data_IF_672768279858
#
_entry.id   IF_672768279858
#
_cell.length_a   1.000
_cell.length_b   1.000
_cell.length_c   1.000
_cell.angle_alpha   90.00
_cell.angle_beta   90.00
_cell.angle_gamma   90.00
#
_symmetry.space_group_name_H-M   'P 1'
#
loop_
_entity.id
_entity.type
_entity.pdbx_description
1 polymer ?
#
# COMPACT_ATOMS: atom_id res chain seq x y z
N UNK A 1 -63.58 5.98 19.53
CA UNK A 1 -62.47 5.23 18.53
C UNK A 1 -63.10 3.80 17.80
N UNK A 2 -62.79 3.96 16.27
CA UNK A 2 -62.21 5.21 15.17
C UNK A 2 -63.52 5.04 14.38
N UNK A 3 -63.79 6.23 13.47
CA UNK A 3 -64.25 6.16 12.06
C UNK A 3 -63.33 5.56 11.48
N UNK A 4 -63.62 4.44 10.63
CA UNK A 4 -62.98 4.02 9.58
C UNK A 4 -62.95 4.74 8.40
N UNK A 5 -62.08 5.63 7.77
CA UNK A 5 -61.67 6.67 6.91
C UNK A 5 -61.82 5.65 5.41
N UNK A 6 -62.76 6.16 4.62
CA UNK A 6 -63.28 5.61 3.12
C UNK A 6 -61.72 5.40 2.13
N UNK A 7 -61.04 5.89 3.01
CA UNK A 7 -59.23 5.32 2.40
C UNK A 7 -58.99 4.16 2.00
N UNK A 8 -59.23 3.30 3.31
CA UNK A 8 -58.54 2.02 3.80
C UNK A 8 -59.67 0.78 2.79
N UNK A 9 -60.46 1.74 2.02
CA UNK A 9 -61.44 0.26 1.38
C UNK A 9 -61.00 0.51 -0.08
N UNK A 10 -60.19 1.40 -0.58
CA UNK A 10 -59.30 1.89 -1.59
C UNK A 10 -58.86 0.58 -2.14
N UNK A 11 -58.26 -0.40 -1.79
CA UNK A 11 -57.32 -1.70 -1.98
C UNK A 11 -58.42 -2.64 -2.13
N UNK A 12 -59.30 -3.01 -1.30
CA UNK A 12 -60.20 -3.43 -1.51
C UNK A 12 -61.39 -4.00 -2.60
N UNK A 13 -61.51 -2.40 -2.69
CA UNK A 13 -62.65 -1.97 -3.65
C UNK A 13 -61.66 -2.65 -5.12
N UNK A 14 -60.84 -2.14 -4.98
CA UNK A 14 -59.93 -2.46 -6.61
C UNK A 14 -59.25 -3.73 -6.83
N UNK A 15 -59.01 -4.54 -5.97
CA UNK A 15 -59.26 -6.03 -5.67
C UNK A 15 -60.24 -6.95 -5.80
N UNK A 16 -61.71 -6.10 -5.81
CA UNK A 16 -62.88 -6.76 -6.13
C UNK A 16 -63.15 -6.30 -7.51
N UNK A 17 -62.66 -5.28 -7.83
CA UNK A 17 -62.71 -4.76 -9.65
C UNK A 17 -62.19 -5.78 -10.45
N UNK A 18 -60.91 -6.07 -9.51
CA UNK A 18 -60.17 -6.45 -10.76
C UNK A 18 -60.67 -8.04 -10.83
N UNK A 19 -61.35 -8.79 -9.57
CA UNK A 19 -61.87 -10.00 -9.35
C UNK A 19 -63.29 -10.18 -10.63
N UNK A 20 -63.63 -8.87 -10.47
CA UNK A 20 -64.77 -8.95 -11.27
C UNK A 20 -64.48 -8.84 -13.03
N UNK A 21 -63.73 -7.68 -13.29
CA UNK A 21 -62.80 -8.41 -14.62
C UNK A 21 -62.13 -9.34 -14.87
N UNK A 22 -61.81 -10.01 -13.92
CA UNK A 22 -61.20 -11.28 -14.38
C UNK A 22 -62.01 -12.42 -14.53
N UNK A 23 -63.57 -12.18 -13.52
CA UNK A 23 -64.45 -13.28 -13.60
C UNK A 23 -65.45 -13.05 -14.94
N UNK A 24 -65.45 -11.52 -15.22
CA UNK A 24 -65.65 -11.42 -17.03
C UNK A 24 -64.90 -11.54 -18.00
N UNK A 25 -64.08 -11.88 -17.70
CA UNK A 25 -62.71 -12.50 -18.70
C UNK A 25 -62.95 -13.51 -19.22
N UNK A 26 -62.95 -14.53 -17.78
CA UNK A 26 -63.05 -16.08 -17.83
C UNK A 26 -64.71 -16.31 -18.57
N UNK A 27 -65.27 -15.73 -18.47
CA UNK A 27 -66.93 -15.90 -18.43
C UNK A 27 -66.65 -15.43 -20.19
N UNK A 28 -66.16 -14.46 -20.90
CA UNK A 28 -66.16 -14.23 -22.33
C UNK A 28 -65.05 -15.30 -22.94
N UNK A 29 -64.38 -15.71 -22.26
CA UNK A 29 -63.14 -16.09 -23.04
C UNK A 29 -63.96 -17.73 -23.11
N UNK A 30 -64.70 -18.31 -22.19
CA UNK A 30 -65.26 -19.51 -21.96
C UNK A 30 -67.00 -19.23 -23.00
N UNK A 31 -67.55 -18.45 -22.64
CA UNK A 31 -68.81 -18.29 -24.01
C UNK A 31 -68.11 -18.23 -25.47
N UNK A 32 -67.03 -17.43 -25.50
CA UNK A 32 -66.58 -17.14 -26.97
C UNK A 32 -66.03 -18.31 -27.61
N UNK A 33 -65.15 -19.34 -26.58
CA UNK A 33 -64.73 -20.69 -27.25
C UNK A 33 -66.13 -21.31 -27.35
N UNK A 34 -66.84 -21.29 -26.33
CA UNK A 34 -68.34 -22.50 -26.62
C UNK A 34 -68.89 -22.27 -27.68
N UNK A 35 -69.04 -20.53 -28.57
CA UNK A 35 -69.67 -20.31 -29.72
C UNK A 35 -68.56 -20.29 -30.88
N UNK A 36 -67.16 -20.30 -30.90
CA UNK A 36 -66.73 -20.72 -31.65
C UNK A 36 -66.71 -22.09 -32.27
N UNK A 37 -66.78 -23.26 -31.05
CA UNK A 37 -67.25 -24.31 -31.24
C UNK A 37 -67.99 -24.69 -31.69
N UNK A 38 -69.14 -24.08 -31.51
CA UNK A 38 -70.57 -24.60 -31.79
C UNK A 38 -70.75 -24.20 -33.20
N UNK A 39 -69.93 -22.86 -33.84
CA UNK A 39 -69.70 -22.43 -34.83
C UNK A 39 -69.12 -23.45 -36.18
N UNK A 40 -68.24 -23.83 -35.21
CA UNK A 40 -67.16 -24.62 -36.06
C UNK A 40 -67.76 -26.25 -36.28
N UNK A 41 -68.69 -26.84 -35.57
CA UNK A 41 -69.84 -27.94 -35.87
C UNK A 41 -70.34 -27.72 -36.41
N UNK A 42 -71.44 -26.46 -36.17
CA UNK A 42 -72.68 -26.10 -37.14
C UNK A 42 -72.03 -25.63 -39.01
N UNK A 43 -70.70 -25.60 -39.24
CA UNK A 43 -69.99 -25.36 -40.25
C UNK A 43 -69.70 -26.96 -40.68
N UNK A 44 -68.99 -27.76 -40.03
CA UNK A 44 -68.81 -29.15 -40.13
C UNK A 44 -70.76 -30.19 -40.86
N UNK A 45 -71.54 -29.41 -39.91
CA UNK A 45 -72.71 -30.10 -40.21
C UNK A 45 -73.67 -29.57 -41.46
N UNK A 46 -73.15 -28.49 -41.19
CA UNK A 46 -73.46 -27.60 -42.71
C UNK A 46 -72.52 -28.38 -43.91
N UNK A 47 -71.20 -28.34 -44.45
CA UNK A 47 -70.68 -29.05 -44.67
C UNK A 47 -71.26 -30.42 -45.14
N UNK A 48 -71.18 -31.58 -44.07
CA UNK A 48 -71.59 -32.32 -44.34
C UNK A 48 -73.06 -32.47 -44.90
N UNK A 49 -73.92 -31.76 -44.64
CA UNK A 49 -75.30 -31.67 -45.25
C UNK A 49 -75.69 -31.35 -46.68
N UNK A 50 -74.63 -30.10 -47.15
CA UNK A 50 -74.43 -30.10 -48.44
C UNK A 50 -73.50 -30.99 -49.10
N UNK A 51 -72.64 -31.92 -48.43
CA UNK A 51 -71.97 -32.66 -48.73
C UNK A 51 -73.55 -34.42 -49.08
N UNK A 52 -74.30 -34.23 -48.07
CA UNK A 52 -75.22 -35.73 -48.61
C UNK A 52 -76.24 -35.07 -49.39
N UNK A 53 -76.47 -33.42 -49.46
CA UNK A 53 -77.40 -33.19 -50.60
C UNK A 53 -77.07 -33.53 -51.67
N UNK A 54 -75.62 -32.77 -51.85
CA UNK A 54 -74.62 -33.12 -52.98
C UNK A 54 -74.72 -34.93 -53.63
N UNK A 55 -74.30 -35.93 -53.07
CA UNK A 55 -74.90 -36.93 -52.69
C UNK A 55 -76.30 -37.45 -53.52
N UNK A 56 -77.00 -37.09 -52.42
CA UNK A 56 -78.31 -37.65 -52.35
C UNK A 56 -78.88 -36.92 -53.98
N UNK A 57 -78.54 -35.67 -54.67
CA UNK A 57 -78.76 -35.17 -56.02
C UNK A 57 -78.06 -36.11 -56.87
N UNK A 58 -76.53 -36.65 -56.85
CA UNK A 58 -75.88 -37.55 -57.42
C UNK A 58 -76.72 -39.14 -57.62
N UNK A 59 -77.04 -39.37 -56.72
CA UNK A 59 -78.01 -40.45 -56.92
C UNK A 59 -79.62 -40.17 -57.26
N UNK A 60 -80.35 -39.39 -57.11
CA UNK A 60 -81.75 -39.35 -57.58
C UNK A 60 -81.24 -39.42 -59.08
N UNK A 61 -80.10 -38.73 -59.15
CA UNK A 61 -79.77 -38.40 -61.09
C UNK A 61 -79.58 -39.72 -61.63
N UNK A 62 -78.34 -40.33 -61.25
CA UNK A 62 -78.45 -42.01 -61.17
C UNK A 62 -79.49 -42.68 -61.44
N UNK A 63 -80.45 -42.62 -60.24
CA UNK A 63 -81.68 -43.53 -59.97
C UNK A 63 -82.56 -42.84 -61.32
N UNK A 64 -82.71 -41.59 -61.12
CA UNK A 64 -83.77 -41.20 -62.83
C UNK A 64 -83.09 -41.54 -64.38
N UNK A 65 -81.63 -41.46 -64.79
CA UNK A 65 -80.83 -42.39 -65.61
C UNK A 65 -81.05 -43.67 -65.87
N UNK A 66 -81.21 -44.32 -64.69
CA UNK A 66 -81.30 -45.87 -64.88
C UNK A 66 -82.89 -45.89 -64.82
N UNK A 67 -83.88 -45.29 -64.52
CA UNK A 67 -85.30 -45.67 -64.69
C UNK A 67 -85.58 -45.50 -66.19
N UNK A 68 -84.52 -44.48 -67.14
CA UNK A 68 -84.55 -43.51 -67.70
C UNK A 68 -84.22 -44.68 -68.96
N UNK A 69 -83.18 -45.26 -68.65
CA UNK A 69 -82.44 -46.33 -68.91
C UNK A 69 -83.32 -47.53 -69.07
N UNK A 70 -83.79 -47.91 -68.27
CA UNK A 70 -84.94 -49.06 -68.02
C UNK A 70 -86.07 -48.74 -68.58
N UNK A 71 -86.76 -47.26 -69.35
CA UNK A 71 -87.58 -47.70 -69.73
C UNK A 71 -87.26 -47.49 -70.99
N UNK A 72 -85.70 -46.91 -71.74
CA UNK A 72 -85.26 -47.17 -72.82
C UNK A 72 -85.37 -48.72 -73.25
N UNK A 73 -84.83 -49.57 -72.54
CA UNK A 73 -84.80 -50.82 -72.62
C UNK A 73 -86.17 -51.88 -72.57
N UNK A 74 -87.13 -51.10 -72.42
CA UNK A 74 -88.13 -51.50 -72.18
C UNK A 74 -89.08 -51.59 -73.80
N UNK A 75 -88.17 -50.25 -74.84
CA UNK A 75 -88.99 -50.22 -75.92
C UNK A 75 -87.67 -51.14 -76.78
N UNK A 76 -88.20 -51.96 -77.52
CA UNK A 76 -87.38 -53.14 -78.46
C UNK A 76 -86.37 -52.91 -78.99
N UNK A 77 -84.84 -52.34 -78.54
CA UNK A 77 -83.97 -52.19 -79.44
C UNK A 77 -83.23 -53.75 -79.90
N UNK A 78 -83.95 -54.08 -81.05
CA UNK A 78 -83.52 -54.90 -81.82
C UNK A 78 -82.24 -54.76 -82.33
N UNK A 79 -81.09 -54.95 -81.47
CA UNK A 79 -79.21 -54.82 -82.04
C UNK A 79 -79.12 -55.65 -83.21
N UNK A 80 -79.01 -55.66 -84.58
CA UNK A 80 -78.24 -56.35 -85.41
C UNK A 80 -77.74 -57.02 -84.92
N UNK A 81 -77.10 -58.16 -84.85
CA UNK A 81 -76.07 -59.41 -85.11
C UNK A 81 -74.70 -59.14 -85.73
N UNK A 82 -75.17 -58.25 -86.85
CA UNK A 82 -73.75 -57.65 -87.06
C UNK A 82 -72.65 -56.39 -86.36
N UNK A 83 -74.19 -55.23 -85.83
CA UNK A 83 -73.41 -54.16 -85.19
C UNK A 83 -73.00 -54.37 -83.27
N UNK A 84 -73.68 -55.65 -83.17
CA UNK A 84 -73.65 -56.50 -81.64
C UNK A 84 -71.78 -57.30 -81.78
N UNK A 85 -71.50 -57.43 -83.12
CA UNK A 85 -69.95 -58.07 -83.80
C UNK A 85 -69.02 -56.74 -83.72
N UNK A 86 -69.70 -56.12 -84.38
CA UNK A 86 -68.81 -54.45 -84.56
C UNK A 86 -68.37 -54.11 -83.06
N UNK A 87 -69.36 -53.80 -82.08
CA UNK A 87 -69.20 -53.07 -81.00
C UNK A 87 -68.50 -54.21 -79.88
N UNK A 88 -68.48 -55.60 -80.26
CA UNK A 88 -67.61 -56.59 -79.78
C UNK A 88 -66.07 -56.38 -80.10
N UNK A 89 -65.86 -55.92 -80.89
CA UNK A 89 -64.79 -55.79 -82.00
C UNK A 89 -63.84 -54.46 -80.99
N UNK A 90 -64.68 -53.83 -81.06
CA UNK A 90 -64.49 -52.09 -80.93
C UNK A 90 -64.18 -52.42 -79.49
N UNK A 91 -65.38 -52.81 -78.83
CA UNK A 91 -65.00 -53.08 -77.39
C UNK A 91 -63.80 -53.87 -76.77
N UNK A 92 -63.39 -55.12 -77.71
CA UNK A 92 -62.00 -55.66 -77.29
C UNK A 92 -61.12 -54.71 -78.16
N UNK A 93 -60.80 -53.92 -79.07
CA UNK A 93 -59.55 -52.95 -79.49
C UNK A 93 -59.80 -52.15 -78.03
N UNK A 94 -60.91 -51.35 -77.71
CA UNK A 94 -60.55 -50.48 -77.09
C UNK A 94 -60.56 -51.37 -75.09
N UNK A 95 -60.31 -52.28 -74.90
CA UNK A 95 -59.93 -52.96 -74.24
C UNK A 95 -58.55 -53.19 -74.11
N UNK A 96 -57.80 -53.95 -75.18
CA UNK A 96 -56.63 -53.93 -75.92
C UNK A 96 -55.51 -52.61 -75.33
N UNK A 97 -56.11 -51.49 -75.99
CA UNK A 97 -56.07 -49.98 -75.42
C UNK A 97 -55.99 -49.21 -74.25
N UNK A 98 -57.06 -49.93 -73.04
CA UNK A 98 -57.01 -49.28 -71.97
C UNK A 98 -55.96 -50.44 -71.03
N UNK A 99 -55.96 -51.58 -71.78
CA UNK A 99 -54.54 -52.60 -71.24
C UNK A 99 -53.46 -52.10 -71.50
N UNK A 100 -52.68 -51.46 -72.42
CA UNK A 100 -51.71 -50.89 -73.13
C UNK A 100 -51.46 -49.96 -71.99
N UNK A 101 -52.83 -48.79 -72.01
CA UNK A 101 -52.40 -47.55 -71.02
C UNK A 101 -52.30 -47.85 -69.58
N UNK A 102 -53.16 -49.10 -69.20
CA UNK A 102 -53.04 -49.55 -67.42
C UNK A 102 -51.80 -49.72 -67.45
N UNK A 103 -51.29 -50.16 -68.32
CA UNK A 103 -49.41 -50.91 -68.13
C UNK A 103 -48.82 -49.71 -68.37
N UNK A 104 -48.98 -49.01 -69.15
CA UNK A 104 -47.52 -47.17 -69.28
C UNK A 104 -48.28 -46.77 -68.10
N UNK A 105 -49.54 -46.47 -67.35
CA UNK A 105 -49.50 -45.98 -66.41
C UNK A 105 -49.34 -46.16 -65.21
N UNK A 106 -48.90 -47.60 -65.10
CA UNK A 106 -48.42 -48.42 -64.02
C UNK A 106 -46.47 -48.44 -64.09
N UNK A 107 -46.38 -48.22 -65.26
CA UNK A 107 -44.55 -48.04 -65.59
C UNK A 107 -44.30 -47.02 -65.47
N UNK A 108 -45.23 -45.71 -65.48
CA UNK A 108 -44.71 -44.52 -65.29
C UNK A 108 -45.00 -43.80 -64.04
N UNK A 109 -46.41 -44.96 -63.36
CA UNK A 109 -46.17 -44.68 -61.29
C UNK A 109 -44.88 -45.65 -61.04
N UNK A 110 -44.39 -46.49 -61.19
CA UNK A 110 -43.41 -47.12 -60.90
C UNK A 110 -41.98 -46.05 -60.88
N UNK A 111 -41.85 -45.18 -61.93
CA UNK A 111 -40.92 -44.85 -62.31
C UNK A 111 -41.14 -43.68 -61.11
N UNK A 112 -42.14 -42.46 -60.99
CA UNK A 112 -42.13 -41.28 -60.44
C UNK A 112 -42.26 -42.09 -59.09
N UNK A 113 -42.35 -43.40 -58.31
CA UNK A 113 -42.37 -44.05 -57.33
C UNK A 113 -40.58 -43.92 -56.78
N UNK A 114 -39.67 -44.53 -57.64
CA UNK A 114 -38.78 -44.06 -57.83
C UNK A 114 -37.89 -42.72 -57.77
N UNK A 115 -38.20 -41.76 -58.57
CA UNK A 115 -37.61 -40.78 -58.82
C UNK A 115 -38.56 -40.01 -56.99
N UNK A 116 -39.72 -40.35 -56.83
CA UNK A 116 -39.49 -39.85 -55.18
C UNK A 116 -39.21 -40.46 -53.71
N UNK A 117 -38.97 -41.67 -54.46
CA UNK A 117 -37.92 -42.24 -53.14
C UNK A 117 -36.66 -41.68 -53.09
N UNK A 118 -35.81 -41.55 -54.56
CA UNK A 118 -34.56 -40.72 -54.34
C UNK A 118 -34.49 -39.26 -54.06
N UNK A 119 -35.35 -38.43 -54.02
CA UNK A 119 -35.68 -37.29 -53.39
C UNK A 119 -35.68 -37.53 -52.21
N UNK A 120 -36.75 -38.76 -51.51
CA UNK A 120 -36.60 -38.34 -50.46
C UNK A 120 -35.58 -39.21 -49.58
N UNK A 121 -34.65 -39.79 -49.89
CA UNK A 121 -33.58 -40.42 -49.55
C UNK A 121 -31.58 -38.80 -49.24
N UNK A 122 -32.22 -37.89 -50.84
CA UNK A 122 -31.50 -36.55 -50.50
C UNK A 122 -31.33 -36.04 -49.42
N UNK A 123 -32.98 -35.55 -49.24
CA UNK A 123 -33.41 -34.64 -48.38
C UNK A 123 -33.17 -35.06 -47.12
N UNK A 124 -33.14 -36.75 -46.79
CA UNK A 124 -32.91 -37.09 -45.19
C UNK A 124 -31.40 -36.74 -44.95
N UNK A 125 -30.35 -36.84 -46.19
CA UNK A 125 -28.65 -36.92 -46.13
C UNK A 125 -28.78 -35.45 -46.19
N UNK A 126 -29.25 -34.11 -46.94
CA UNK A 126 -29.48 -32.79 -46.14
C UNK A 126 -29.97 -32.34 -45.05
N UNK A 127 -31.14 -32.98 -44.51
CA UNK A 127 -30.98 -33.34 -43.34
C UNK A 127 -30.37 -33.79 -42.11
N UNK A 128 -29.90 -34.37 -42.06
CA UNK A 128 -28.34 -35.09 -41.04
C UNK A 128 -27.30 -34.54 -41.62
N UNK A 129 -26.70 -33.63 -42.82
CA UNK A 129 -25.99 -32.79 -43.15
C UNK A 129 -26.72 -31.22 -42.50
N UNK A 130 -27.94 -31.13 -42.57
CA UNK A 130 -27.95 -29.54 -41.65
C UNK A 130 -27.76 -29.85 -39.87
N UNK A 131 -28.47 -31.12 -39.59
CA UNK A 131 -28.03 -30.91 -38.22
C UNK A 131 -26.51 -31.12 -37.51
N UNK A 132 -25.32 -32.03 -38.68
CA UNK A 132 -23.85 -31.77 -38.56
C UNK A 132 -23.57 -30.66 -38.67
N UNK A 133 -24.01 -29.65 -39.57
CA UNK A 133 -23.18 -27.83 -39.17
C UNK A 133 -23.77 -27.65 -38.33
N UNK A 134 -25.41 -27.81 -37.55
CA UNK A 134 -25.99 -27.05 -36.64
C UNK A 134 -24.85 -27.26 -35.35
N UNK A 135 -24.70 -28.36 -35.18
CA UNK A 135 -24.22 -29.29 -33.87
C UNK A 135 -22.52 -28.69 -33.82
N UNK A 136 -22.32 -28.34 -35.07
CA UNK A 136 -20.42 -28.22 -35.22
C UNK A 136 -20.45 -26.62 -34.86
N UNK A 137 -21.77 -25.76 -35.65
CA UNK A 137 -22.15 -24.17 -35.21
C UNK A 137 -21.91 -23.87 -33.42
N UNK A 138 -22.96 -24.73 -32.87
CA UNK A 138 -23.05 -24.62 -31.52
C UNK A 138 -21.82 -25.15 -30.76
N UNK A 139 -20.94 -25.42 -31.16
CA UNK A 139 -19.05 -25.97 -30.46
C UNK A 139 -18.83 -25.05 -30.50
N UNK A 140 -18.59 -24.68 -31.96
CA UNK A 140 -18.14 -23.38 -32.37
C UNK A 140 -18.23 -22.13 -31.41
N UNK A 141 -19.61 -21.55 -31.31
CA UNK A 141 -20.22 -21.01 -30.40
C UNK A 141 -19.76 -20.78 -29.06
N UNK A 142 -19.61 -22.35 -28.40
CA UNK A 142 -19.39 -22.73 -27.08
C UNK A 142 -18.16 -22.58 -26.95
N UNK A 143 -16.94 -23.01 -28.20
CA UNK A 143 -15.93 -22.48 -27.88
C UNK A 143 -15.20 -21.15 -27.64
N UNK A 144 -15.95 -20.00 -28.78
CA UNK A 144 -16.03 -18.90 -28.60
C UNK A 144 -15.78 -17.81 -27.23
N UNK A 145 -17.21 -18.53 -26.54
CA UNK A 145 -17.80 -17.98 -24.97
C UNK A 145 -16.51 -18.63 -24.04
N UNK A 146 -16.35 -19.47 -23.99
CA UNK A 146 -14.97 -19.96 -23.40
C UNK A 146 -13.56 -19.05 -23.71
N UNK A 147 -13.30 -19.06 -24.87
CA UNK A 147 -11.94 -18.34 -25.14
C UNK A 147 -12.23 -16.64 -25.12
N UNK A 148 -13.21 -16.23 -24.77
CA UNK A 148 -14.23 -14.63 -24.44
C UNK A 148 -13.64 -15.08 -22.87
N UNK A 149 -13.95 -15.61 -22.06
CA UNK A 149 -13.54 -15.67 -20.81
C UNK A 149 -12.44 -16.19 -20.43
N UNK A 150 -11.31 -16.86 -20.83
CA UNK A 150 -10.33 -17.17 -20.93
C UNK A 150 -9.64 -15.92 -21.16
N UNK A 151 -9.99 -14.93 -22.02
CA UNK A 151 -9.21 -14.12 -22.31
C UNK A 151 -9.61 -12.58 -21.32
N UNK A 152 -10.86 -12.64 -20.66
CA UNK A 152 -10.75 -11.79 -19.73
C UNK A 152 -10.55 -12.37 -18.40
N UNK A 153 -10.17 -13.47 -18.35
CA UNK A 153 -9.76 -13.79 -16.89
C UNK A 153 -7.86 -13.64 -16.98
N UNK A 154 -7.39 -13.54 -18.62
CA UNK A 154 -5.96 -13.25 -18.75
C UNK A 154 -5.57 -11.69 -18.57
N UNK A 155 -6.42 -11.08 -18.51
CA UNK A 155 -6.79 -9.71 -18.81
C UNK A 155 -6.67 -9.39 -17.19
N UNK A 156 -7.75 -9.73 -16.54
CA UNK A 156 -7.47 -9.59 -15.21
C UNK A 156 -6.18 -9.94 -14.22
N UNK A 157 -6.10 -11.12 -14.41
CA UNK A 157 -4.09 -11.43 -14.36
C UNK A 157 -3.14 -10.48 -14.83
N UNK A 158 -3.10 -10.24 -15.61
CA UNK A 158 -1.69 -9.42 -16.59
C UNK A 158 -2.16 -7.69 -15.38
N UNK A 159 -3.13 -7.46 -15.54
CA UNK A 159 -3.87 -6.45 -14.27
C UNK A 159 -3.30 -6.53 -12.87
N UNK A 160 -3.69 -7.52 -12.37
CA UNK A 160 -3.21 -7.84 -10.66
C UNK A 160 -1.46 -7.91 -10.78
N UNK A 161 -1.01 -8.63 -11.91
CA UNK A 161 0.23 -8.54 -12.18
C UNK A 161 1.04 -7.84 -12.22
N UNK A 162 0.74 -6.23 -12.80
CA UNK A 162 1.26 -4.95 -12.82
C UNK A 162 0.86 -4.33 -11.74
N UNK A 163 -0.10 -4.64 -11.20
CA UNK A 163 -0.06 -3.95 -9.34
C UNK A 163 0.19 -4.20 -8.62
N UNK A 164 0.75 -6.03 -8.36
CA UNK A 164 1.79 -6.25 -7.90
C UNK A 164 3.02 -5.88 -7.80
N UNK A 165 3.85 -5.50 -8.91
CA UNK A 165 4.74 -5.13 -9.50
C UNK A 165 5.09 -3.42 -9.10
N UNK A 166 4.01 -2.75 -9.30
CA UNK A 166 4.26 -1.30 -9.01
C UNK A 166 4.26 -1.49 -7.41
N UNK A 167 3.65 -2.08 -6.45
CA UNK A 167 3.41 -2.45 -4.97
C UNK A 167 5.10 -2.66 -4.39
N UNK A 168 5.60 -3.81 -5.21
CA UNK A 168 6.76 -3.97 -5.12
C UNK A 168 7.64 -3.34 -5.32
N UNK A 169 8.07 -2.23 -6.16
CA UNK A 169 8.74 -1.05 -6.78
C UNK A 169 8.76 0.19 -6.03
N UNK A 170 7.84 0.12 -5.17
CA UNK A 170 7.51 0.98 -3.91
C UNK A 170 8.03 0.68 -2.45
N UNK A 171 8.20 -0.99 -2.21
CA UNK A 171 8.69 -1.56 -1.05
C UNK A 171 9.74 -1.61 -1.48
N UNK A 172 10.51 -1.72 -2.36
CA UNK A 172 11.98 -1.75 -2.97
C UNK A 172 13.05 -0.06 -2.52
N UNK A 173 11.82 0.37 -3.08
CA UNK A 173 12.34 2.22 -2.65
C UNK A 173 12.36 2.48 -1.41
N UNK A 174 11.36 2.20 -0.54
CA UNK A 174 11.17 2.35 0.97
C UNK A 174 12.88 1.66 1.66
N UNK A 175 12.95 0.12 1.11
CA UNK A 175 13.70 -0.63 1.38
C UNK A 175 14.81 0.16 1.14
N UNK A 176 15.65 0.81 0.28
CA UNK A 176 16.52 0.94 -0.17
C UNK A 176 16.72 2.74 0.73
N UNK A 177 15.91 3.66 0.97
CA UNK A 177 15.98 4.54 2.03
C UNK A 177 16.20 4.06 3.14
N UNK A 178 15.30 2.92 3.29
CA UNK A 178 15.84 2.41 5.01
C UNK A 178 17.46 1.91 5.37
N UNK A 179 17.58 1.22 4.09
CA UNK A 179 19.24 0.70 4.37
C UNK A 179 19.91 1.92 4.03
N UNK A 180 19.72 3.04 3.34
CA UNK A 180 20.68 4.24 3.54
C UNK A 180 21.19 5.03 4.38
N UNK A 181 19.70 5.14 5.29
CA UNK A 181 19.41 5.53 6.38
C UNK A 181 19.94 4.82 7.59
N UNK A 182 20.25 3.80 7.85
CA UNK A 182 20.72 2.69 8.50
C UNK A 182 22.41 2.82 7.85
N UNK A 183 23.13 3.10 7.07
CA UNK A 183 24.75 2.85 6.48
C UNK A 183 24.70 4.28 7.57
N UNK A 184 24.04 5.24 7.33
CA UNK A 184 24.51 6.69 7.76
C UNK A 184 24.51 6.91 8.97
N UNK A 185 23.55 6.40 10.32
CA UNK A 185 23.72 5.91 11.16
C UNK A 185 24.88 5.02 11.88
N UNK A 186 25.33 4.13 10.91
CA UNK A 186 26.16 3.07 11.04
C UNK A 186 27.63 4.05 11.38
N UNK A 187 27.55 5.02 10.35
CA UNK A 187 28.99 5.87 9.97
C UNK A 187 28.97 6.65 11.25
N UNK A 188 27.91 8.01 11.66
CA UNK A 188 27.67 8.53 12.46
C UNK A 188 27.85 7.62 13.95
N UNK A 189 27.56 6.72 14.29
CA UNK A 189 27.86 5.77 15.25
C UNK A 189 29.87 5.81 15.67
N UNK A 190 29.82 5.29 14.63
CA UNK A 190 31.71 4.93 14.34
C UNK A 190 32.34 6.70 14.61
N UNK A 191 31.94 7.18 13.67
CA UNK A 191 32.65 8.93 14.41
C UNK A 191 32.42 8.97 15.68
N UNK A 192 30.91 8.90 16.40
CA UNK A 192 31.26 9.44 18.22
C UNK A 192 31.79 8.06 18.58
N UNK A 193 31.91 7.06 18.45
CA UNK A 193 32.94 6.07 19.28
C UNK A 193 34.57 6.79 19.17
N UNK A 194 35.08 7.37 17.73
CA UNK A 194 36.02 7.70 17.48
C UNK A 194 36.40 9.15 18.67
N UNK A 195 35.79 9.79 18.69
CA UNK A 195 35.75 11.07 18.99
C UNK A 195 35.74 10.96 20.83
N UNK A 196 34.78 9.68 21.29
CA UNK A 196 34.50 9.10 22.49
C UNK A 196 36.51 8.41 22.95
N UNK A 197 37.05 8.10 22.00
CA UNK A 197 38.15 7.25 22.12
C UNK A 197 39.20 8.20 22.39
N UNK A 198 38.91 9.32 21.85
CA UNK A 198 39.83 10.46 21.69
C UNK A 198 39.76 11.64 22.69
N UNK A 199 38.55 11.89 23.50
CA UNK A 199 38.54 12.61 24.37
C UNK A 199 38.51 12.02 25.67
N UNK A 200 38.87 10.32 25.46
CA UNK A 200 39.40 9.48 26.57
C UNK A 200 40.83 9.37 26.91
N UNK A 201 40.97 9.59 25.36
CA UNK A 201 42.50 9.47 25.96
C UNK A 201 43.43 10.97 26.00
N UNK A 202 42.94 11.84 25.72
CA UNK A 202 42.77 13.19 26.18
C UNK A 202 42.59 13.52 27.86
N UNK A 203 41.43 12.99 28.70
CA UNK A 203 41.32 13.13 29.86
C UNK A 203 42.54 12.55 30.47
N UNK A 204 42.69 10.87 30.21
CA UNK A 204 44.17 10.05 30.69
C UNK A 204 45.22 11.14 30.78
N UNK A 205 45.74 12.04 29.50
CA UNK A 205 46.70 12.97 29.44
C UNK A 205 46.45 14.01 30.87
N UNK A 206 45.30 14.60 30.77
CA UNK A 206 45.16 15.71 31.44
C UNK A 206 45.13 14.83 33.14
N UNK A 207 44.82 13.91 33.89
CA UNK A 207 44.62 13.52 34.92
C UNK A 207 46.42 12.82 35.30
N UNK A 208 47.48 12.85 34.17
CA UNK A 208 48.90 12.41 34.64
C UNK A 208 49.29 13.76 35.00
N UNK A 209 48.89 14.67 34.17
CA UNK A 209 49.36 16.20 34.04
C UNK A 209 48.82 16.91 35.00
N UNK A 210 47.85 16.33 35.90
CA UNK A 210 47.19 16.72 37.52
C UNK A 210 48.55 16.00 38.05
N UNK A 211 48.61 14.67 38.07
CA UNK A 211 49.49 14.17 39.42
C UNK A 211 50.70 14.97 39.44
N UNK A 212 51.24 15.10 38.49
CA UNK A 212 52.99 15.56 38.10
C UNK A 212 52.39 17.43 38.98
N UNK A 213 51.40 18.18 38.03
CA UNK A 213 51.40 19.17 39.01
C UNK A 213 51.14 19.34 40.36
N UNK A 214 50.75 18.54 41.29
CA UNK A 214 50.52 18.01 42.41
C UNK A 214 51.45 17.65 43.19
N UNK A 215 52.24 16.45 42.50
CA UNK A 215 53.25 15.95 43.13
C UNK A 215 54.80 17.74 43.36
N UNK A 216 54.64 18.24 41.95
CA UNK A 216 55.60 19.33 42.40
C UNK A 216 55.22 20.30 43.27
N UNK A 217 53.92 20.41 43.60
CA UNK A 217 53.45 21.51 44.28
C UNK A 217 53.76 21.36 45.76
N UNK A 218 53.67 19.59 45.90
CA UNK A 218 53.68 19.17 47.58
C UNK A 218 55.19 19.39 47.49
N UNK A 219 56.10 19.26 46.76
CA UNK A 219 57.41 19.93 46.81
C UNK A 219 58.15 20.55 47.14
N UNK A 220 57.53 21.98 46.77
CA UNK A 220 57.74 23.31 46.72
C UNK A 220 57.21 23.12 48.21
N UNK A 221 56.10 23.39 48.91
CA UNK A 221 55.35 23.29 49.55
C UNK A 221 56.36 22.68 51.42
N UNK A 222 56.53 21.86 50.48
CA UNK A 222 58.08 21.03 51.63
C UNK A 222 58.82 21.55 52.07
N UNK A 223 59.89 22.13 50.68
CA UNK A 223 60.48 23.29 50.50
C UNK A 223 60.67 24.51 51.10
N UNK A 224 59.34 24.93 50.96
CA UNK A 224 58.95 26.35 51.69
C UNK A 224 59.26 26.01 53.37
N UNK A 225 58.25 24.96 53.93
CA UNK A 225 58.33 24.58 54.68
C UNK A 225 59.71 24.57 55.82
N UNK A 226 60.91 24.15 55.04
CA UNK A 226 62.04 23.58 55.08
C UNK A 226 63.12 25.02 55.25
N UNK A 227 62.53 26.18 54.27
CA UNK A 227 63.58 27.31 54.21
C UNK A 227 62.69 28.14 55.62
N UNK A 228 61.44 28.08 55.90
CA UNK A 228 60.73 28.57 57.00
C UNK A 228 61.47 28.23 58.24
N UNK A 229 61.89 27.02 58.28
CA UNK A 229 62.65 26.57 59.80
C UNK A 229 63.70 27.09 60.03
N UNK A 230 64.69 26.82 58.63
CA UNK A 230 65.79 27.06 58.64
C UNK A 230 66.32 28.22 58.88
N UNK A 231 65.30 29.24 58.13
CA UNK A 231 65.55 31.33 58.88
C UNK A 231 64.87 31.27 60.29
N UNK A 232 63.60 30.58 60.87
CA UNK A 232 64.03 30.64 62.02
C UNK A 232 64.64 30.73 63.07
N UNK A 233 65.11 28.89 62.90
CA UNK A 233 66.49 28.75 63.78
C UNK A 233 67.65 29.76 63.66
N UNK A 234 68.01 29.88 62.30
CA UNK A 234 69.14 31.47 62.19
C UNK A 234 68.96 32.76 63.00
N UNK A 235 68.03 32.98 62.31
CA UNK A 235 66.86 34.48 63.64
C UNK A 235 67.31 34.22 64.93
N UNK A 236 66.62 33.12 65.72
CA UNK A 236 67.05 32.16 66.75
C UNK A 236 68.82 32.61 67.37
N UNK A 237 69.13 31.80 66.10
CA UNK A 237 70.61 31.79 66.61
C UNK A 237 71.45 33.31 66.49
N UNK A 238 70.97 34.16 66.01
CA UNK A 238 71.94 35.45 65.54
C UNK A 238 71.18 36.44 66.93
N UNK A 239 69.81 36.20 67.50
CA UNK A 239 69.26 36.62 68.66
C UNK A 239 70.03 36.10 70.00
N UNK A 240 70.51 34.50 70.14
CA UNK A 240 71.31 34.36 70.98
C UNK A 240 72.42 34.31 70.50
N UNK A 241 73.07 34.88 69.87
CA UNK A 241 74.77 35.43 69.94
C UNK A 241 74.75 36.85 70.14
N UNK A 242 73.94 37.51 69.34
CA UNK A 242 73.73 38.92 69.54
C UNK A 242 73.50 39.33 71.32
N UNK A 243 72.48 38.97 71.86
CA UNK A 243 72.62 38.78 73.41
C UNK A 243 73.88 38.29 74.29
N UNK A 244 74.37 37.47 73.92
CA UNK A 244 75.94 37.08 74.39
C UNK A 244 77.04 38.21 73.92
N UNK A 245 76.82 38.69 73.02
CA UNK A 245 77.96 39.77 72.63
C UNK A 245 77.63 40.60 73.13
N UNK A 246 76.47 41.66 73.48
CA UNK A 246 75.82 42.65 73.53
C UNK A 246 76.51 42.54 75.45
N UNK A 247 75.95 41.40 76.14
CA UNK A 247 76.15 41.12 77.35
C UNK A 247 77.42 41.44 77.45
N UNK A 248 78.62 41.16 76.90
CA UNK A 248 79.98 41.13 76.96
C UNK A 248 80.97 42.27 76.43
N UNK A 249 80.28 42.90 75.78
CA UNK A 249 80.70 44.57 74.85
C UNK A 249 80.12 45.22 75.79
N UNK A 250 79.30 45.05 76.58
CA UNK A 250 78.63 46.23 76.94
C UNK A 250 77.74 47.31 75.96
N UNK A 251 77.81 46.93 74.54
CA UNK A 251 77.15 47.73 73.21
C UNK A 251 76.00 47.02 73.25
N UNK A 252 74.55 47.75 73.75
CA UNK A 252 73.48 47.69 72.92
C UNK A 252 73.31 48.42 72.09
N UNK A 253 72.32 47.65 70.79
CA UNK A 253 71.74 48.43 69.77
C UNK A 253 70.04 48.65 69.32
N UNK A 254 69.79 50.02 69.32
CA UNK A 254 68.15 49.49 69.25
C UNK A 254 68.26 50.47 67.92
N UNK A 255 66.98 50.05 67.08
CA UNK A 255 66.59 51.10 66.10
C UNK A 255 65.71 52.18 66.94
N UNK A 256 65.85 53.42 66.06
CA UNK A 256 64.77 54.60 66.33
C UNK A 256 63.78 54.86 65.75
N UNK A 257 64.24 54.94 64.72
CA UNK A 257 63.62 55.07 63.16
C UNK A 257 64.12 53.92 62.19
N UNK A 258 63.32 54.31 61.08
CA UNK A 258 63.27 53.38 59.90
C UNK A 258 64.87 53.29 59.07
N UNK A 259 65.76 54.49 59.41
CA UNK A 259 67.02 54.94 58.60
C UNK A 259 67.97 54.99 60.08
N UNK A 260 67.70 55.29 61.27
CA UNK A 260 68.33 55.53 62.50
C UNK A 260 68.64 54.64 63.61
N UNK A 261 69.83 54.13 63.66
CA UNK A 261 69.93 52.82 64.95
C UNK A 261 71.15 53.42 65.95
N UNK A 262 70.81 53.59 67.12
CA UNK A 262 71.28 54.11 68.20
C UNK A 262 72.18 52.84 68.71
N UNK A 263 73.92 52.90 68.90
CA UNK A 263 74.45 52.36 70.01
C UNK A 263 74.38 52.36 71.33
N UNK A 264 74.89 52.29 72.03
CA UNK A 264 74.67 52.98 73.45
C UNK A 264 75.82 51.90 73.73
N UNK A 265 76.84 52.64 73.97
CA UNK A 265 78.52 52.33 74.36
C UNK A 265 79.14 51.96 75.60
N UNK A 266 79.89 51.33 75.88
CA UNK A 266 79.71 50.75 77.39
C UNK A 266 80.72 52.36 78.28
N UNK A 267 80.32 53.67 77.94
CA UNK A 267 80.70 54.45 78.04
C UNK A 267 79.68 55.65 78.07
N UNK A 268 80.12 56.19 78.53
CA UNK A 268 78.72 57.73 78.85
C UNK A 268 78.25 57.96 77.79
N UNK A 269 78.21 57.25 76.19
CA UNK A 269 78.02 57.77 74.72
C UNK A 269 77.06 56.81 73.97
N UNK A 270 76.11 57.20 73.30
CA UNK A 270 75.85 56.74 72.39
C UNK A 270 76.04 57.00 70.95
N UNK A 271 76.31 55.99 70.21
CA UNK A 271 76.30 56.41 68.54
C UNK A 271 75.00 56.53 67.93
N UNK A 272 74.65 57.07 67.22
CA UNK A 272 73.90 57.54 66.09
C UNK A 272 74.30 57.09 64.62
N UNK A 273 73.63 56.27 64.17
CA UNK A 273 74.02 55.88 62.85
C UNK A 273 72.64 56.02 61.90
N UNK A 274 72.69 56.64 61.10
CA UNK A 274 72.21 56.65 59.86
C UNK A 274 72.24 56.19 58.48
N UNK A 275 71.43 55.39 58.32
CA UNK A 275 71.50 54.69 56.80
C UNK A 275 70.57 54.73 55.68
N UNK A 276 71.16 55.09 54.81
CA UNK A 276 70.04 54.80 53.61
C UNK A 276 69.43 53.66 53.24
N UNK A 277 68.50 53.49 52.96
CA UNK A 277 67.82 52.32 53.04
C UNK A 277 67.84 51.95 51.80
N UNK A 278 67.60 52.62 51.26
CA UNK A 278 67.49 52.15 49.90
C UNK A 278 68.96 51.47 48.96
N UNK A 279 70.09 52.18 49.82
CA UNK A 279 71.40 51.42 49.16
C UNK A 279 72.34 50.49 50.47
N UNK A 280 71.40 51.09 51.45
CA UNK A 280 71.91 50.37 53.01
C UNK A 280 73.40 50.49 52.92
N UNK A 281 73.69 52.02 52.55
CA UNK A 281 74.48 52.47 53.12
C UNK A 281 74.74 53.77 54.04
N UNK A 282 76.03 53.33 54.95
CA UNK A 282 75.76 54.77 56.24
C UNK A 282 75.94 56.07 55.47
N UNK A 283 74.81 56.81 55.91
CA UNK A 283 74.47 58.50 55.63
C UNK A 283 75.33 59.40 56.37
N UNK A 284 75.27 59.08 57.63
CA UNK A 284 75.57 59.36 58.92
C UNK A 284 76.28 59.30 60.16
N UNK A 285 77.12 59.61 60.78
CA UNK A 285 76.92 58.88 62.34
C UNK A 285 77.37 60.14 63.20
N UNK A 286 76.84 60.10 64.64
CA UNK A 286 77.04 61.38 65.42
C UNK A 286 77.00 60.56 66.74
N UNK A 287 77.72 61.61 67.48
CA UNK A 287 78.27 60.92 69.01
C UNK A 287 77.00 61.64 69.94
N UNK A 288 76.86 60.82 70.93
CA UNK A 288 76.02 61.45 72.11
C UNK A 288 76.41 61.51 73.34
N UNK A 289 77.21 62.38 74.17
CA UNK A 289 77.18 63.69 74.06
C UNK A 289 78.36 64.20 73.25
N UNK A 290 78.13 65.23 72.54
CA UNK A 290 79.56 65.14 71.63
C UNK A 290 80.77 65.83 72.03
N UNK A 291 81.21 65.04 72.83
CA UNK A 291 82.37 65.49 73.82
C UNK A 291 83.63 65.23 73.14
N UNK A 292 83.62 64.46 71.96
CA UNK A 292 84.79 63.92 71.15
C UNK A 292 84.53 64.38 69.59
N UNK A 293 85.31 64.69 68.43
CA UNK A 293 85.46 64.95 67.22
C UNK A 293 85.35 63.75 66.67
N UNK A 294 84.35 62.97 66.13
CA UNK A 294 84.51 61.73 65.20
C UNK A 294 84.03 62.01 63.77
N UNK A 295 84.51 63.29 63.56
CA UNK A 295 84.05 63.77 61.81
C UNK A 295 85.49 62.82 61.23
N UNK A 296 86.43 62.71 61.46
CA UNK A 296 87.21 62.02 60.52
C UNK A 296 87.24 60.02 60.87
N UNK A 297 86.59 59.55 61.93
CA UNK A 297 85.83 58.23 61.62
C UNK A 297 84.39 58.18 61.00
N UNK A 298 83.31 58.83 60.92
CA UNK A 298 82.78 58.95 60.34
C UNK A 298 82.89 59.12 58.20
N UNK A 299 83.52 59.91 58.44
CA UNK A 299 84.08 59.84 56.54
C UNK A 299 84.19 58.53 56.18
N UNK A 300 85.34 57.56 57.42
CA UNK A 300 86.08 56.80 56.85
C UNK A 300 85.04 55.56 57.63
N UNK A 301 84.29 55.42 57.58
CA UNK A 301 83.03 54.89 58.25
C UNK A 301 81.78 54.30 56.82
N UNK A 302 81.49 56.01 56.05
CA UNK A 302 80.68 55.91 55.53
C UNK A 302 81.40 55.46 54.30
N UNK A 303 82.64 55.85 54.11
CA UNK A 303 83.72 55.32 52.64
C UNK A 303 83.69 53.80 52.57
N UNK A 304 83.13 53.14 53.59
CA UNK A 304 83.71 51.75 53.89
C UNK A 304 82.61 50.93 54.21
N UNK A 305 81.17 51.24 54.36
CA UNK A 305 79.96 51.26 54.85
C UNK A 305 80.01 50.21 56.01
N UNK A 306 80.98 50.52 57.01
CA UNK A 306 81.61 49.86 58.04
C UNK A 306 81.08 50.09 59.71
N UNK A 307 79.42 49.82 60.29
CA UNK A 307 78.94 49.70 61.79
C UNK A 307 80.27 49.30 62.08
N UNK A 308 80.77 47.87 61.99
CA UNK A 308 81.68 47.34 63.02
C UNK A 308 82.73 48.83 63.13
N UNK A 309 83.57 49.38 62.39
CA UNK A 309 84.70 50.22 62.02
C UNK A 309 84.27 51.45 63.31
N UNK A 310 83.27 51.52 63.29
CA UNK A 310 82.20 53.00 64.41
C UNK A 310 82.30 52.30 65.99
N UNK A 311 82.04 51.18 65.98
CA UNK A 311 81.77 50.66 67.67
C UNK A 311 82.85 50.00 68.02
N UNK A 312 83.87 49.99 67.00
CA UNK A 312 85.03 49.62 67.88
C UNK A 312 86.15 50.87 67.58
#
# INVERSE_FOLDING_TARGET
NKRFDMADLAPIRRVLEDLKANCSDLVHVRTKGLDEGAQAKSDEVRRAKMTFTQRKLKLLDKEAKKHMLEEIWHDHVQIDPEEQREAERETADKKEVVKKLKKANADSLFMLKGEAQQIALEVDELNEGARKLEAKLDATKRAQVLAVEQQQQQASLVERIAHHRAQLKKIDSKLRMAQGAAEELQQQRESVEAQTADVHGHVQRCVQDREVVQQQLMHVQTLSQRHVAQQNERTAWFEQVSSVIRSLSGISCAQIDANTFQYVLPTEHALHICIDAAQGTITSATLHPPTVHVTDLELHAIRLNSVEFLVR
#
